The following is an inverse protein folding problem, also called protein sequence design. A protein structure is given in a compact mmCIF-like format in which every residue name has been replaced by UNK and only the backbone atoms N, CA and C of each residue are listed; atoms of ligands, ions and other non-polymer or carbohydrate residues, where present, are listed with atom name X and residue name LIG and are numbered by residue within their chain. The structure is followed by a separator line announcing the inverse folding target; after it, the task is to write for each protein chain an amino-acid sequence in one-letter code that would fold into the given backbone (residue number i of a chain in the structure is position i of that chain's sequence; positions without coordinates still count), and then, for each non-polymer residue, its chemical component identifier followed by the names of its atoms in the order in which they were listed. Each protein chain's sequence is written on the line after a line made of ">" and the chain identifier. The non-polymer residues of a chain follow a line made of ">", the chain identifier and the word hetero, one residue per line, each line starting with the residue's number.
data_IF_294214990268
#
_entry.id   IF_294214990268
#
_cell.length_a   1.000
_cell.length_b   1.000
_cell.length_c   1.000
_cell.angle_alpha   90.00
_cell.angle_beta   90.00
_cell.angle_gamma   90.00
#
_symmetry.space_group_name_H-M   'P 1'
#
loop_
_entity.id
_entity.type
_entity.pdbx_description
1 polymer ?
#
# COMPACT_ATOMS: atom_id res chain seq x y z
N UNK A 1 -41.69 -2.13 4.06
CA UNK A 1 -41.56 -2.68 5.48
C UNK A 1 -41.37 -1.72 6.46
N UNK A 2 -40.42 -1.16 6.63
CA UNK A 2 -41.17 -0.58 8.14
C UNK A 2 -42.01 0.95 7.72
N UNK A 3 -41.90 1.15 6.17
CA UNK A 3 -43.01 2.81 6.05
C UNK A 3 -44.41 2.53 5.62
N UNK A 4 -44.73 0.52 5.72
CA UNK A 4 -45.65 -0.32 5.84
C UNK A 4 -46.21 -0.08 7.23
N UNK A 5 -45.70 0.53 7.92
CA UNK A 5 -46.53 0.20 9.64
C UNK A 5 -45.73 -0.64 10.12
N UNK A 6 -45.23 -1.59 10.02
CA UNK A 6 -44.76 -3.13 10.75
C UNK A 6 -42.98 -2.42 11.35
N UNK A 7 -43.55 -2.91 12.77
CA UNK A 7 -41.95 -1.95 13.92
C UNK A 7 -40.51 -2.75 13.31
N UNK A 8 -39.54 -2.22 14.23
CA UNK A 8 -38.80 -2.08 13.48
C UNK A 8 -37.79 -3.37 13.60
N UNK A 9 -38.37 -4.14 14.84
CA UNK A 9 -37.92 -5.30 15.46
C UNK A 9 -38.75 -6.44 14.15
N UNK A 10 -39.49 -6.92 14.23
CA UNK A 10 -40.67 -7.42 13.35
C UNK A 10 -40.01 -7.43 12.12
N UNK A 11 -39.81 -6.10 11.13
CA UNK A 11 -38.74 -6.05 10.37
C UNK A 11 -37.35 -6.39 10.50
N UNK A 12 -36.51 -6.60 10.99
CA UNK A 12 -35.53 -6.68 11.05
C UNK A 12 -35.62 -8.38 11.29
N UNK A 13 -36.23 -8.93 12.22
CA UNK A 13 -36.62 -10.21 12.04
C UNK A 13 -36.87 -11.21 10.61
N UNK A 14 -37.91 -10.55 9.95
CA UNK A 14 -37.85 -11.14 8.80
C UNK A 14 -36.91 -10.80 8.05
N UNK A 15 -36.12 -9.97 7.95
CA UNK A 15 -34.78 -9.81 7.01
C UNK A 15 -33.94 -10.60 7.90
N UNK A 16 -33.76 -11.27 9.01
CA UNK A 16 -32.75 -11.76 9.59
C UNK A 16 -31.25 -10.97 9.83
N UNK A 17 -31.75 -9.56 9.68
CA UNK A 17 -30.56 -8.67 10.52
C UNK A 17 -30.60 -8.64 11.67
N UNK A 18 -29.69 -8.40 12.50
CA UNK A 18 -29.49 -7.98 14.04
C UNK A 18 -30.36 -6.68 13.97
N UNK A 19 -31.49 -6.54 15.59
CA UNK A 19 -31.92 -5.70 15.93
C UNK A 19 -30.71 -4.28 15.63
N UNK A 20 -30.08 -4.13 16.52
CA UNK A 20 -29.01 -3.13 16.67
C UNK A 20 -28.30 -2.64 15.05
N UNK A 21 -28.38 -3.35 13.81
CA UNK A 21 -28.12 -3.24 13.33
C UNK A 21 -29.28 -2.50 12.26
N UNK A 22 -30.41 -2.86 12.62
CA UNK A 22 -31.83 -2.04 11.71
C UNK A 22 -32.03 -0.66 12.61
N UNK A 23 -31.65 -0.75 13.86
CA UNK A 23 -31.85 0.72 14.42
C UNK A 23 -30.63 1.75 13.85
N UNK A 24 -29.38 1.38 14.06
CA UNK A 24 -28.51 2.03 13.25
C UNK A 24 -28.45 2.32 12.18
N UNK A 25 -28.98 1.76 11.29
CA UNK A 25 -29.23 1.85 9.52
C UNK A 25 -30.66 3.14 10.04
N UNK A 26 -31.78 2.95 10.71
CA UNK A 26 -32.95 3.67 10.66
C UNK A 26 -32.22 4.81 11.07
N UNK A 27 -31.46 5.19 12.30
CA UNK A 27 -30.53 6.37 12.51
C UNK A 27 -29.77 7.30 11.35
N UNK A 28 -28.84 6.47 10.85
CA UNK A 28 -28.39 7.21 9.34
C UNK A 28 -29.25 7.37 8.52
N UNK A 29 -30.67 6.89 8.36
CA UNK A 29 -31.19 7.35 7.28
C UNK A 29 -32.34 8.33 7.68
N UNK A 30 -32.65 8.67 8.67
CA UNK A 30 -32.93 9.72 9.73
C UNK A 30 -32.43 11.02 9.47
N UNK A 31 -30.84 10.92 10.03
CA UNK A 31 -29.79 11.97 9.61
C UNK A 31 -29.41 12.24 8.55
N UNK A 32 -29.92 11.66 7.46
CA UNK A 32 -29.73 12.34 5.58
C UNK A 32 -28.46 11.52 5.43
N UNK A 33 -27.89 10.71 6.65
CA UNK A 33 -26.59 9.99 5.78
C UNK A 33 -27.00 8.27 4.70
N UNK A 34 -26.39 8.21 3.99
CA UNK A 34 -26.33 7.10 3.44
C UNK A 34 -25.71 5.53 3.83
N UNK A 35 -26.88 5.38 4.05
CA UNK A 35 -27.28 3.87 4.90
C UNK A 35 -26.13 3.02 4.28
N UNK A 36 -26.19 2.99 3.42
CA UNK A 36 -25.11 1.85 2.22
C UNK A 36 -23.59 2.22 1.81
N UNK A 37 -23.07 4.02 1.95
CA UNK A 37 -21.98 4.09 2.19
C UNK A 37 -20.56 2.71 3.35
N UNK A 38 -20.09 2.71 2.45
CA UNK A 38 -18.97 2.33 3.49
C UNK A 38 -18.23 3.22 3.83
N UNK A 39 -17.66 2.89 5.26
CA UNK A 39 -17.00 3.78 5.74
C UNK A 39 -15.53 3.55 5.01
N UNK A 40 -15.37 4.58 4.68
CA UNK A 40 -13.42 5.31 3.47
C UNK A 40 -12.90 4.84 4.96
N UNK A 41 -12.09 3.74 5.15
CA UNK A 41 -10.95 3.80 6.04
C UNK A 41 -10.25 5.09 5.90
N UNK A 42 -10.87 5.80 6.94
CA UNK A 42 -10.02 7.01 7.65
C UNK A 42 -9.08 6.24 8.36
N UNK A 43 -8.18 5.93 7.73
CA UNK A 43 -6.51 5.85 7.97
C UNK A 43 -5.75 7.05 8.55
N UNK A 44 -4.65 6.82 9.08
CA UNK A 44 -3.85 7.96 8.81
C UNK A 44 -2.96 8.44 7.56
N UNK A 45 -3.11 9.82 7.55
CA UNK A 45 -2.74 10.28 6.09
C UNK A 45 -1.25 9.56 5.53
N UNK A 46 -1.02 9.09 4.25
CA UNK A 46 -0.49 8.01 4.02
C UNK A 46 1.05 9.50 4.08
N UNK A 47 2.40 9.22 4.12
CA UNK A 47 2.85 9.75 4.70
C UNK A 47 3.77 10.03 3.06
N UNK A 48 3.83 9.27 2.40
CA UNK A 48 4.49 8.84 0.75
C UNK A 48 3.07 9.83 -0.07
N UNK A 49 3.45 10.29 -1.05
CA UNK A 49 2.47 11.07 -2.04
C UNK A 49 2.95 11.18 -3.27
N UNK A 50 1.95 11.11 -4.28
CA UNK A 50 2.28 11.29 -5.56
C UNK A 50 3.23 12.17 -6.14
N UNK A 51 3.61 13.19 -5.20
CA UNK A 51 5.11 13.78 -6.05
C UNK A 51 6.21 13.05 -5.60
N UNK A 52 6.28 12.43 -3.97
CA UNK A 52 7.33 11.31 -4.05
C UNK A 52 6.81 10.05 -5.09
N UNK A 53 6.15 9.87 -5.43
CA UNK A 53 6.70 8.67 -6.15
C UNK A 53 7.04 9.54 -7.52
N UNK A 54 6.94 10.53 -7.87
CA UNK A 54 6.89 11.17 -9.78
C UNK A 54 8.69 11.01 -9.36
N UNK A 55 8.91 11.78 -8.49
CA UNK A 55 10.74 11.76 -8.47
C UNK A 55 11.22 10.48 -7.98
N UNK A 56 10.61 9.53 -7.31
CA UNK A 56 11.88 8.14 -7.07
C UNK A 56 11.49 7.02 -8.70
N UNK A 57 10.00 7.63 -9.19
CA UNK A 57 9.95 7.00 -11.13
C UNK A 57 11.44 7.84 -12.04
N UNK A 58 11.22 8.98 -11.75
CA UNK A 58 12.84 9.92 -12.79
C UNK A 58 13.74 9.57 -12.23
N UNK A 59 14.20 9.30 -10.78
CA UNK A 59 15.20 8.80 -10.16
C UNK A 59 15.97 7.85 -10.87
N UNK A 60 14.83 6.51 -10.63
CA UNK A 60 15.44 4.83 -11.21
C UNK A 60 15.73 5.15 -13.09
N UNK A 61 14.61 5.53 -13.70
CA UNK A 61 14.31 6.30 -14.59
C UNK A 61 16.33 6.79 -15.30
N UNK A 62 16.85 7.63 -14.62
CA UNK A 62 18.09 8.04 -14.60
C UNK A 62 19.13 7.03 -14.32
N UNK A 63 19.10 6.43 -13.06
CA UNK A 63 19.63 5.48 -12.84
C UNK A 63 19.30 4.01 -12.12
N UNK A 64 18.96 3.54 -13.13
CA UNK A 64 18.29 1.76 -12.65
C UNK A 64 19.18 1.00 -11.94
N UNK A 65 20.32 1.27 -11.47
CA UNK A 65 21.40 0.89 -10.22
C UNK A 65 21.08 1.18 -9.06
N UNK A 66 20.53 2.60 -8.91
CA UNK A 66 20.20 2.64 -7.38
C UNK A 66 20.16 1.96 -6.31
N UNK A 67 20.16 2.11 -5.68
CA UNK A 67 19.95 0.63 -4.62
C UNK A 67 19.02 1.66 -3.14
N UNK A 68 17.91 1.05 -2.49
CA UNK A 68 16.95 1.52 -1.63
C UNK A 68 17.60 2.82 -1.02
N UNK A 69 18.93 2.38 0.22
CA UNK A 69 19.44 2.99 0.56
C UNK A 69 19.97 4.52 0.22
N UNK A 70 20.32 4.41 -1.38
CA UNK A 70 20.65 5.77 -1.91
C UNK A 70 19.25 6.51 -2.57
N UNK A 71 18.34 5.79 -3.03
CA UNK A 71 16.88 6.37 -3.10
C UNK A 71 16.70 7.19 -1.76
N UNK A 72 16.33 6.46 -0.53
CA UNK A 72 16.08 7.14 0.78
C UNK A 72 16.70 8.60 1.01
N UNK A 73 18.09 8.18 0.72
CA UNK A 73 19.20 9.65 1.03
C UNK A 73 18.44 10.50 0.23
N UNK A 74 17.89 10.32 -1.07
CA UNK A 74 17.66 11.48 -1.96
C UNK A 74 16.56 11.88 -1.90
N UNK A 75 15.79 11.13 -1.34
CA UNK A 75 14.38 11.39 -1.47
C UNK A 75 14.72 11.90 -0.01
N UNK A 76 15.06 12.04 1.14
CA UNK A 76 15.01 12.87 2.46
C UNK A 76 15.79 14.01 2.09
N UNK A 77 17.04 13.88 1.58
CA UNK A 77 17.51 15.21 0.98
C UNK A 77 16.35 16.40 0.05
N UNK A 78 15.82 15.54 -0.79
CA UNK A 78 14.75 16.39 -1.67
C UNK A 78 13.83 17.06 -0.41
N UNK A 79 13.06 16.51 0.07
CA UNK A 79 12.11 16.55 0.60
C UNK A 79 12.28 16.75 2.48
N UNK A 80 12.54 17.92 3.02
CA UNK A 80 13.02 18.10 4.51
C UNK A 80 11.95 17.54 4.82
N UNK A 81 12.48 17.74 6.40
CA UNK A 81 11.51 16.87 7.36
C UNK A 81 10.75 15.30 6.83
N UNK A 82 10.64 14.83 5.93
CA UNK A 82 10.42 13.52 5.44
C UNK A 82 11.05 12.12 6.37
N UNK A 83 10.59 11.88 7.62
CA UNK A 83 11.13 10.88 8.33
C UNK A 83 10.36 9.46 7.25
N UNK A 84 11.00 8.65 7.17
CA UNK A 84 10.44 7.41 6.73
C UNK A 84 11.35 6.49 6.96
N UNK A 85 10.76 4.83 7.09
CA UNK A 85 11.80 3.74 7.74
C UNK A 85 12.01 2.91 6.36
N UNK A 86 13.23 2.53 6.02
CA UNK A 86 13.20 1.64 4.79
C UNK A 86 12.58 0.60 4.46
N UNK A 87 12.19 -0.18 5.12
CA UNK A 87 10.72 -0.67 4.67
C UNK A 87 9.17 -0.28 4.59
N UNK A 88 8.86 0.81 5.24
CA UNK A 88 7.89 2.10 4.29
C UNK A 88 8.20 2.34 2.86
N UNK A 89 9.65 2.35 2.66
CA UNK A 89 9.84 3.12 1.05
C UNK A 89 9.71 1.57 0.34
N UNK A 90 10.48 0.57 0.43
CA UNK A 90 10.10 -0.52 0.36
C UNK A 90 8.80 -0.79 -0.26
N UNK A 91 8.04 -0.65 0.22
CA UNK A 91 6.75 -1.14 0.57
C UNK A 91 6.00 -0.36 -0.83
N UNK A 92 6.59 1.20 -0.22
CA UNK A 92 5.87 1.91 -1.22
C UNK A 92 6.39 1.81 -2.60
N UNK A 93 7.78 1.89 -2.97
CA UNK A 93 8.30 1.69 -4.20
C UNK A 93 7.70 0.38 -4.67
N UNK A 94 7.37 -0.66 -4.16
CA UNK A 94 6.58 -1.81 -4.87
C UNK A 94 5.03 -1.98 -5.08
N UNK A 95 4.66 -0.89 -4.45
CA UNK A 95 3.03 -0.96 -4.65
C UNK A 95 2.47 0.13 -5.31
N UNK A 96 3.10 1.31 -5.28
CA UNK A 96 2.84 2.23 -6.23
C UNK A 96 3.41 2.84 -7.40
N UNK A 97 4.69 2.82 -7.20
CA UNK A 97 5.81 2.62 -7.82
C UNK A 97 6.15 1.79 -9.13
N UNK A 98 5.38 0.18 -8.26
CA UNK A 98 5.37 -0.88 -9.44
C UNK A 98 6.66 -1.22 -9.32
N UNK A 99 7.54 -1.15 -8.96
CA UNK A 99 8.98 -1.33 -9.56
C UNK A 99 9.35 -2.74 -8.53
N UNK A 100 10.17 -3.46 -8.65
CA UNK A 100 10.52 -4.69 -8.04
C UNK A 100 12.05 -4.29 -8.27
N UNK A 101 12.52 -3.87 -6.97
CA UNK A 101 13.90 -3.75 -6.16
C UNK A 101 14.19 -5.16 -6.03
N UNK A 102 15.20 -5.53 -7.54
CA UNK A 102 16.14 -7.19 -6.88
C UNK A 102 17.22 -6.87 -6.48
N UNK A 103 17.95 -7.61 -5.43
CA UNK A 103 19.63 -7.45 -4.99
C UNK A 103 20.14 -8.15 -6.15
N UNK A 104 21.25 -7.35 -6.56
CA UNK A 104 21.72 -8.12 -7.98
C UNK A 104 22.99 -8.89 -7.03
N UNK A 105 23.10 -10.29 -7.13
CA UNK A 105 24.50 -10.68 -6.92
C UNK A 105 25.44 -10.72 -7.71
N UNK A 106 26.37 -9.71 -7.14
CA UNK A 106 27.73 -9.76 -7.86
C UNK A 106 28.28 -11.13 -7.86
N UNK A 107 28.93 -11.84 -8.68
CA UNK A 107 29.55 -13.13 -8.59
C UNK A 107 31.19 -12.64 -9.01
N UNK A 108 32.10 -12.84 -7.97
CA UNK A 108 33.46 -12.74 -8.42
C UNK A 108 33.57 -13.21 -10.18
N UNK A 109 34.78 -12.23 -10.16
CA UNK A 109 34.82 -12.86 -12.44
C UNK A 109 35.96 -13.68 -11.78
N UNK A 110 36.46 -14.15 -11.16
CA UNK A 110 37.51 -15.62 -10.63
C UNK A 110 36.93 -16.47 -10.69
N UNK A 111 35.48 -16.63 -10.14
CA UNK A 111 34.83 -18.14 -9.67
C UNK A 111 34.24 -18.18 -11.80
N UNK A 112 34.21 -17.30 -12.69
CA UNK A 112 34.14 -17.22 -13.86
C UNK A 112 35.48 -17.95 -14.73
N UNK A 113 36.69 -17.58 -14.31
CA UNK A 113 37.78 -17.58 -14.80
C UNK A 113 37.84 -18.97 -15.71
N UNK A 114 38.37 -19.32 -16.21
CA UNK A 114 38.72 -20.47 -17.41
C UNK A 114 39.37 -22.13 -16.14
N UNK A 115 40.64 -20.86 -15.17
CA UNK A 115 40.91 -22.06 -14.08
C UNK A 115 40.00 -22.63 -13.71
N UNK A 116 39.37 -21.97 -12.62
CA UNK A 116 38.00 -22.49 -11.49
C UNK A 116 36.78 -22.93 -12.32
N UNK A 117 36.82 -22.75 -13.86
CA UNK A 117 35.88 -23.80 -14.51
C UNK A 117 36.18 -24.87 -15.05
N UNK A 118 37.67 -25.40 -15.62
CA UNK A 118 38.15 -26.57 -14.75
C UNK A 118 37.98 -27.39 -14.07
N UNK A 119 38.45 -26.74 -12.92
CA UNK A 119 38.77 -27.36 -11.65
C UNK A 119 37.21 -28.15 -11.33
N UNK A 120 35.79 -27.67 -12.05
CA UNK A 120 34.66 -28.59 -11.76
C UNK A 120 34.57 -29.08 -12.74
N UNK A 121 34.59 -29.22 -13.74
CA UNK A 121 34.89 -30.64 -14.63
C UNK A 121 35.67 -32.05 -14.06
N UNK A 122 36.64 -31.76 -13.56
CA UNK A 122 37.11 -32.73 -12.85
C UNK A 122 36.52 -33.52 -11.27
#
# INVERSE_FOLDING_TARGET
>A
MYEQGLSLRKAAAQLSIPHSTAQSWKKKYEMGEDVLKEKKEAGRPAILNEEHQKYLLDLVDDNPFLVLDQMMESLTSQFEGLEISKTSLYNFVKKECKISVKRAYFYLQNRNSLEKLRERQE
#
